data_IF_613921852277
#
_entry.id   IF_613921852277
#
_cell.length_a   1.000
_cell.length_b   1.000
_cell.length_c   1.000
_cell.angle_alpha   90.00
_cell.angle_beta   90.00
_cell.angle_gamma   90.00
#
_symmetry.space_group_name_H-M   'P 1'
#
loop_
_entity.id
_entity.type
_entity.pdbx_description
1 polymer ?
#
# COMPACT_ATOMS: atom_id res chain seq x y z
N UNK A 1 -2.23 12.10 -14.16
CA UNK A 1 -1.58 10.93 -14.10
C UNK A 1 -0.51 10.99 -12.84
N UNK A 2 0.13 10.41 -11.86
CA UNK A 2 1.32 11.11 -10.91
C UNK A 2 2.46 11.48 -11.66
N UNK A 3 2.69 11.26 -13.08
CA UNK A 3 3.50 11.80 -13.36
C UNK A 3 3.50 13.08 -15.15
N UNK A 4 2.15 13.14 -14.99
CA UNK A 4 1.55 14.17 -15.77
C UNK A 4 1.03 15.94 -15.11
N UNK A 5 1.47 15.56 -13.49
CA UNK A 5 1.04 16.96 -12.17
C UNK A 5 1.86 17.84 -13.13
N UNK A 6 1.74 18.62 -14.30
CA UNK A 6 1.86 19.92 -14.41
C UNK A 6 3.16 20.25 -15.63
N UNK A 7 3.07 20.52 -16.87
CA UNK A 7 3.63 21.54 -17.44
C UNK A 7 2.86 22.51 -18.23
N UNK A 8 2.38 23.62 -17.36
CA UNK A 8 1.35 24.75 -18.34
C UNK A 8 1.72 25.90 -16.55
N UNK A 9 1.90 26.47 -17.15
CA UNK A 9 1.77 27.88 -15.60
C UNK A 9 0.35 28.55 -15.31
N UNK A 10 0.24 28.96 -14.13
CA UNK A 10 0.13 30.22 -13.25
C UNK A 10 -0.42 30.21 -12.18
N UNK A 11 0.38 30.70 -11.03
CA UNK A 11 1.10 31.61 -10.19
C UNK A 11 1.76 31.73 -9.95
N UNK A 12 2.84 32.76 -9.83
CA UNK A 12 4.05 33.14 -9.45
C UNK A 12 4.14 33.93 -8.07
N UNK A 13 4.07 33.06 -6.56
CA UNK A 13 4.82 33.79 -5.79
C UNK A 13 5.09 32.73 -5.20
N UNK A 14 6.41 32.71 -5.03
CA UNK A 14 7.59 32.29 -3.55
C UNK A 14 7.12 30.78 -3.11
N UNK A 15 7.56 29.74 -3.12
CA UNK A 15 7.48 28.78 -2.55
C UNK A 15 8.67 28.01 -2.86
N UNK A 16 9.48 27.56 -1.89
CA UNK A 16 11.31 27.52 -1.73
C UNK A 16 11.71 26.50 -3.05
N UNK A 17 13.03 26.48 -3.77
CA UNK A 17 13.35 25.51 -4.64
C UNK A 17 13.72 24.20 -3.59
N UNK A 18 13.10 24.00 -3.02
CA UNK A 18 13.66 22.07 -2.41
C UNK A 18 11.97 21.60 -2.50
N UNK A 19 11.10 21.75 -3.72
CA UNK A 19 9.79 21.04 -3.82
C UNK A 19 10.96 19.30 -4.92
N UNK A 20 10.75 18.67 -4.06
CA UNK A 20 10.93 16.98 -4.75
C UNK A 20 10.04 16.53 -5.92
N UNK A 21 10.86 16.36 -7.00
CA UNK A 21 9.87 15.53 -7.68
C UNK A 21 10.18 14.29 -8.22
N UNK A 22 9.28 13.59 -8.55
CA UNK A 22 9.32 11.89 -8.82
C UNK A 22 10.18 11.85 -9.95
N UNK A 23 10.28 12.61 -10.97
CA UNK A 23 11.02 12.84 -11.89
C UNK A 23 12.45 12.65 -11.53
N UNK A 24 13.37 13.61 -10.64
CA UNK A 24 14.25 13.37 -10.36
C UNK A 24 15.03 12.10 -9.38
N UNK A 25 14.14 11.13 -9.52
CA UNK A 25 14.43 9.80 -8.64
C UNK A 25 14.65 8.55 -10.00
N UNK A 26 13.25 8.88 -10.73
CA UNK A 26 12.76 7.62 -11.72
C UNK A 26 12.03 8.32 -12.90
N UNK A 27 12.42 7.51 -14.17
CA UNK A 27 11.64 7.95 -15.38
C UNK A 27 10.21 7.35 -15.03
N UNK A 28 8.93 7.34 -15.80
CA UNK A 28 7.86 7.18 -15.42
C UNK A 28 7.90 5.38 -15.85
N UNK A 29 8.69 5.60 -17.12
CA UNK A 29 9.06 4.07 -17.10
C UNK A 29 9.93 2.86 -16.22
N UNK A 30 10.91 3.37 -15.76
CA UNK A 30 11.30 2.79 -14.78
C UNK A 30 10.58 2.14 -13.17
N UNK A 31 9.65 3.46 -12.87
CA UNK A 31 8.31 3.20 -11.96
C UNK A 31 7.51 2.12 -12.20
N UNK A 32 7.21 2.16 -13.42
CA UNK A 32 6.14 1.32 -13.57
C UNK A 32 6.63 -0.27 -14.00
N UNK A 33 7.83 -0.31 -14.09
CA UNK A 33 8.94 -1.68 -14.41
C UNK A 33 8.98 -1.80 -12.89
N UNK A 34 9.28 -1.17 -11.65
CA UNK A 34 9.31 -1.95 -10.90
C UNK A 34 8.09 -2.11 -10.53
N UNK A 35 7.34 -1.05 -10.21
CA UNK A 35 5.79 -1.60 -9.69
C UNK A 35 5.04 -2.60 -10.12
N UNK A 36 5.00 -3.12 -11.42
CA UNK A 36 4.27 -3.89 -12.38
C UNK A 36 5.14 -5.49 -11.68
N UNK A 37 6.38 -5.29 -10.86
CA UNK A 37 7.01 -6.53 -10.97
C UNK A 37 7.18 -6.77 -9.61
N UNK A 38 7.16 -5.84 -8.57
CA UNK A 38 6.73 -5.68 -7.30
C UNK A 38 6.16 -7.12 -6.31
N UNK A 39 6.82 -8.07 -6.17
CA UNK A 39 6.55 -9.56 -5.54
C UNK A 39 7.41 -9.48 -4.34
N UNK A 40 6.97 -10.48 -3.21
CA UNK A 40 7.17 -10.19 -1.57
C UNK A 40 7.51 -11.94 -1.42
N UNK A 41 6.85 -13.07 -2.40
CA UNK A 41 7.00 -14.46 -2.19
C UNK A 41 6.86 -14.97 -3.51
N UNK A 42 7.46 -15.82 -3.59
CA UNK A 42 7.79 -16.84 -5.10
C UNK A 42 7.29 -17.85 -4.76
N UNK A 43 6.07 -18.51 -5.44
CA UNK A 43 5.74 -19.94 -5.82
C UNK A 43 6.27 -20.86 -7.14
N UNK A 44 7.35 -21.45 -5.95
CA UNK A 44 8.32 -22.53 -7.07
C UNK A 44 7.88 -23.24 -7.82
N UNK A 45 6.10 -24.00 -7.56
CA UNK A 45 5.47 -24.86 -8.16
C UNK A 45 4.44 -24.57 -8.37
N UNK A 46 4.26 -24.01 -9.64
CA UNK A 46 2.79 -23.08 -10.23
C UNK A 46 1.80 -24.40 -10.17
N UNK A 47 2.04 -25.51 -9.74
CA UNK A 47 0.46 -26.85 -10.34
C UNK A 47 0.42 -26.63 -8.84
N UNK A 48 0.56 -26.17 -7.83
CA UNK A 48 0.19 -26.00 -5.93
C UNK A 48 -0.51 -24.28 -6.06
N UNK A 49 -1.86 -24.39 -6.05
CA UNK A 49 -2.66 -23.68 -5.56
C UNK A 49 -2.27 -22.87 -3.93
N UNK A 50 -1.48 -22.01 -3.74
CA UNK A 50 -1.13 -21.13 -2.42
C UNK A 50 -2.41 -20.30 -2.12
N UNK A 51 -2.88 -20.23 -0.80
CA UNK A 51 -3.56 -19.33 -0.39
C UNK A 51 -3.30 -17.68 -1.10
N UNK A 52 -4.20 -16.49 -1.37
CA UNK A 52 -3.85 -15.37 -1.61
C UNK A 52 -3.17 -14.56 -0.77
N UNK A 53 -3.49 -14.81 0.49
CA UNK A 53 -2.22 -14.70 1.55
C UNK A 53 -0.79 -14.95 1.47
N UNK A 54 -0.35 -16.01 0.86
CA UNK A 54 0.91 -16.21 0.98
C UNK A 54 2.00 -15.32 -0.10
N UNK A 55 1.42 -14.24 -1.25
CA UNK A 55 2.13 -13.58 -1.93
C UNK A 55 2.77 -12.28 -1.05
N UNK A 56 1.75 -11.84 0.03
CA UNK A 56 1.91 -10.55 0.89
C UNK A 56 2.65 -11.46 2.52
N UNK A 57 2.62 -12.65 2.66
CA UNK A 57 2.98 -13.37 3.92
C UNK A 57 4.39 -12.79 4.56
N UNK A 58 5.38 -12.65 3.71
CA UNK A 58 6.52 -12.02 4.13
C UNK A 58 6.69 -10.67 4.83
N UNK A 59 6.04 -9.62 4.22
CA UNK A 59 5.98 -8.59 4.39
C UNK A 59 5.21 -8.37 5.72
N UNK A 60 4.23 -8.94 5.70
CA UNK A 60 3.33 -8.85 7.05
C UNK A 60 3.82 -9.42 8.20
N UNK A 61 4.57 -10.37 8.20
CA UNK A 61 5.42 -11.14 8.62
C UNK A 61 6.60 -10.34 9.61
N UNK A 62 7.36 -9.07 8.48
CA UNK A 62 8.32 -8.81 9.01
C UNK A 62 7.56 -7.44 9.84
N UNK A 63 6.73 -6.31 9.25
CA UNK A 63 5.65 -5.54 9.20
C UNK A 63 5.69 -6.34 11.02
N UNK A 64 4.73 -6.87 11.51
CA UNK A 64 4.25 -7.73 12.84
C UNK A 64 5.71 -7.72 13.62
N UNK A 65 6.98 -8.37 13.04
CA UNK A 65 7.96 -8.33 14.28
C UNK A 65 8.38 -7.39 14.54
N UNK A 66 9.03 -6.20 13.18
CA UNK A 66 9.34 -4.62 13.75
C UNK A 66 8.46 -3.45 14.35
N UNK A 67 6.93 -3.93 14.85
CA UNK A 67 6.15 -3.20 15.55
C UNK A 67 6.02 -4.16 16.78
N UNK A 68 6.65 -4.92 16.79
CA UNK A 68 6.49 -5.33 18.67
C UNK A 68 8.17 -5.06 18.97
N UNK A 69 9.02 -5.32 18.37
CA UNK A 69 10.48 -4.96 18.84
C UNK A 69 10.48 -3.65 19.07
N UNK A 70 9.84 -2.50 18.03
CA UNK A 70 10.22 -1.07 18.46
C UNK A 70 8.98 -0.16 19.62
N UNK A 71 7.96 -0.85 19.89
CA UNK A 71 6.54 -0.62 20.12
C UNK A 71 6.34 -1.53 21.41
N UNK A 72 6.51 -0.89 22.54
CA UNK A 72 5.58 -1.74 24.04
C UNK A 72 4.49 -0.99 24.19
N UNK A 73 3.39 -1.78 24.02
CA UNK A 73 2.16 -1.01 24.75
C UNK A 73 1.84 -0.85 25.91
N UNK A 74 1.19 0.42 26.61
CA UNK A 74 0.66 0.64 27.95
C UNK A 74 -0.09 -0.10 28.18
N UNK A 75 -1.53 -0.49 29.29
CA UNK A 75 -2.06 -0.69 30.16
C UNK A 75 -3.71 -0.88 29.35
N UNK A 76 -3.94 0.29 28.62
CA UNK A 76 -5.21 0.28 27.94
C UNK A 76 -4.88 0.66 26.45
N UNK A 77 -5.68 -0.74 25.95
CA UNK A 77 -5.20 -0.69 24.26
C UNK A 77 -6.67 -1.02 23.96
N UNK A 78 -6.81 -0.27 22.74
CA UNK A 78 -7.95 -0.02 21.74
C UNK A 78 -7.71 -0.64 20.41
N UNK A 79 -8.38 -1.64 20.44
CA UNK A 79 -8.50 -2.71 18.91
C UNK A 79 -9.80 -2.16 18.36
N UNK A 80 -9.61 -1.86 17.04
CA UNK A 80 -10.84 -1.11 16.02
C UNK A 80 -10.65 -1.98 14.71
N UNK A 81 -11.27 -1.81 13.51
CA UNK A 81 -11.38 -2.38 12.68
C UNK A 81 -11.40 -1.26 11.52
N UNK A 82 -10.44 -1.50 10.65
CA UNK A 82 -10.00 -0.26 9.16
C UNK A 82 -10.37 -1.02 8.22
N UNK A 83 -10.83 -0.26 7.50
CA UNK A 83 -11.23 -1.00 5.84
C UNK A 83 -9.78 -0.20 4.78
N UNK A 84 -9.03 -1.08 4.11
CA UNK A 84 -8.95 -0.58 3.13
C UNK A 84 -9.47 -0.85 1.97
N UNK A 85 -9.51 0.65 0.94
CA UNK A 85 -10.10 0.73 -0.12
C UNK A 85 -9.33 -0.47 -1.08
N UNK A 86 -9.72 -0.97 -1.34
CA UNK A 86 -9.31 -2.21 -2.74
C UNK A 86 -10.56 -2.48 -3.73
N UNK A 87 -10.34 -2.15 -4.97
CA UNK A 87 -11.78 -2.48 -5.91
C UNK A 87 -11.18 -3.34 -7.05
N UNK A 88 -9.85 -4.22 -6.92
CA UNK A 88 -9.55 -5.76 -7.49
C UNK A 88 -10.46 -6.51 -7.12
N UNK A 89 -10.29 -8.30 -8.06
CA UNK A 89 -10.71 -9.32 -7.27
C UNK A 89 -10.04 -9.75 -6.25
N UNK A 90 -10.05 -10.00 -5.12
CA UNK A 90 -9.51 -10.90 -4.30
C UNK A 90 -10.64 -11.41 -2.89
N UNK A 91 -10.62 -12.74 -2.66
CA UNK A 91 -11.46 -13.73 -2.62
C UNK A 91 -11.97 -12.93 -0.65
N UNK A 92 -11.14 -11.85 0.33
CA UNK A 92 -11.07 -11.49 0.98
C UNK A 92 -11.29 -10.21 1.20
N UNK A 93 -12.13 -9.84 0.04
CA UNK A 93 -12.84 -8.45 0.27
C UNK A 93 -14.18 -8.50 0.91
N UNK A 94 -14.68 -7.30 1.70
CA UNK A 94 -15.55 -7.31 2.83
C UNK A 94 -16.32 -6.24 1.99
N UNK A 95 -17.59 -6.49 2.14
CA UNK A 95 -18.76 -5.51 2.51
C UNK A 95 -19.49 -4.91 3.95
N UNK A 96 -19.06 -3.68 4.51
CA UNK A 96 -19.63 -3.05 5.38
C UNK A 96 -20.35 -1.60 5.17
N UNK A 97 -22.10 -2.15 5.23
CA UNK A 97 -22.94 -0.75 4.68
C UNK A 97 -22.55 0.79 5.51
N UNK A 98 -22.01 0.23 6.77
CA UNK A 98 -21.95 1.42 7.73
C UNK A 98 -20.80 2.49 7.55
N UNK A 99 -19.99 1.82 6.97
CA UNK A 99 -18.35 2.61 6.76
C UNK A 99 -18.91 3.58 5.27
N UNK A 100 -18.27 4.67 5.30
CA UNK A 100 -18.50 5.61 3.81
C UNK A 100 -18.20 5.03 2.57
N UNK A 101 -17.09 4.34 2.91
CA UNK A 101 -16.26 3.18 1.43
C UNK A 101 -17.06 1.74 1.70
N UNK A 102 -17.71 1.57 1.51
CA UNK A 102 -18.73 0.08 1.86
C UNK A 102 -17.81 -1.48 1.13
N UNK A 103 -17.15 -1.36 -0.18
CA UNK A 103 -16.28 -2.12 -0.08
C UNK A 103 -14.74 -2.07 0.26
N UNK A 104 -14.13 -2.96 0.72
CA UNK A 104 -12.89 -3.47 0.75
C UNK A 104 -11.87 -4.12 1.63
N UNK A 105 -10.83 -4.21 2.25
CA UNK A 105 -9.93 -5.31 2.84
C UNK A 105 -10.17 -4.59 4.28
N UNK A 106 -10.71 -5.47 5.03
CA UNK A 106 -10.81 -5.58 6.22
C UNK A 106 -9.50 -5.83 7.28
N UNK A 107 -9.42 -5.19 8.26
CA UNK A 107 -7.90 -5.36 8.58
C UNK A 107 -8.29 -5.21 10.89
N UNK A 108 -7.69 -5.45 11.04
CA UNK A 108 -8.03 -5.10 12.61
C UNK A 108 -6.21 -4.55 13.28
N UNK A 109 -6.88 -3.38 13.77
CA UNK A 109 -5.34 -2.89 14.26
C UNK A 109 -5.47 -2.56 15.68
#
# INVERSE_FOLDING_TARGET
DLFHYHHSSHTSQQRGKDVFHFSDVFSKNEFLNIFWNLHFNHNPNPNVTVSERFFIAPILKHVKQMSKLFYTPGNKIAIDESTISFKGKVSFRVYNPMKPKKFGLKVFV
#
